data_IF_863668347579
#
_entry.id   IF_863668347579
#
_cell.length_a   1.000
_cell.length_b   1.000
_cell.length_c   1.000
_cell.angle_alpha   90.00
_cell.angle_beta   90.00
_cell.angle_gamma   90.00
#
_symmetry.space_group_name_H-M   'P 1'
#
loop_
_entity.id
_entity.type
_entity.pdbx_description
1 polymer ?
#
# COMPACT_ATOMS: atom_id res chain seq x y z
N UNK A 1 42.15 -22.83 -42.49
CA UNK A 1 41.08 -22.57 -43.51
C UNK A 1 39.34 -22.57 -42.81
N UNK A 2 39.30 -21.14 -42.34
CA UNK A 2 37.33 -21.37 -42.58
C UNK A 2 36.71 -22.41 -42.15
N UNK A 3 35.69 -22.38 -40.71
CA UNK A 3 34.82 -21.89 -40.37
C UNK A 3 33.41 -22.34 -40.91
N UNK A 4 32.12 -21.92 -40.71
CA UNK A 4 31.07 -22.49 -40.74
C UNK A 4 30.09 -22.67 -39.28
N UNK A 5 29.96 -22.28 -38.23
CA UNK A 5 28.83 -20.99 -37.97
C UNK A 5 27.45 -21.35 -38.33
N UNK A 6 26.96 -22.32 -37.69
CA UNK A 6 25.23 -23.12 -37.79
C UNK A 6 24.68 -22.25 -36.17
N UNK A 7 24.42 -21.19 -36.26
CA UNK A 7 23.31 -20.42 -35.51
C UNK A 7 22.92 -21.62 -33.76
N UNK A 8 23.03 -21.09 -32.99
CA UNK A 8 22.25 -21.47 -31.60
C UNK A 8 21.52 -20.49 -31.79
N UNK A 9 19.87 -20.83 -31.83
CA UNK A 9 18.52 -19.69 -31.78
C UNK A 9 18.49 -19.27 -30.51
N UNK A 10 18.66 -18.50 -29.59
CA UNK A 10 18.98 -18.05 -28.46
C UNK A 10 17.21 -17.25 -28.43
N UNK A 11 16.34 -18.29 -28.16
CA UNK A 11 14.40 -18.04 -27.83
C UNK A 11 15.17 -17.42 -26.01
N UNK A 12 15.58 -16.22 -25.82
CA UNK A 12 15.59 -15.51 -24.68
C UNK A 12 14.65 -14.33 -24.91
N UNK A 13 12.92 -14.88 -25.40
CA UNK A 13 12.24 -14.18 -24.77
C UNK A 13 12.30 -14.38 -23.31
N UNK A 14 12.46 -13.70 -22.28
CA UNK A 14 12.16 -12.97 -21.14
C UNK A 14 10.64 -13.00 -21.26
N UNK A 15 9.98 -13.52 -21.03
CA UNK A 15 8.35 -13.03 -20.89
C UNK A 15 8.22 -12.61 -19.83
N UNK A 16 8.16 -11.18 -20.15
CA UNK A 16 7.82 -10.58 -18.54
C UNK A 16 6.46 -11.21 -17.71
N UNK A 17 6.61 -11.75 -16.69
CA UNK A 17 5.14 -12.48 -16.36
C UNK A 17 4.85 -11.31 -15.56
N UNK A 18 3.82 -10.46 -16.26
CA UNK A 18 2.93 -9.45 -15.77
C UNK A 18 2.63 -10.50 -14.37
N UNK A 19 2.65 -10.80 -13.59
CA UNK A 19 2.85 -11.20 -12.15
C UNK A 19 1.27 -10.48 -11.43
N UNK A 20 -0.18 -10.40 -12.22
CA UNK A 20 -1.49 -9.98 -11.62
C UNK A 20 -1.35 -10.54 -10.12
N UNK A 21 -1.82 -8.95 -9.51
CA UNK A 21 -1.82 -9.07 -8.27
C UNK A 21 -1.46 -9.83 -6.98
N UNK A 22 -0.76 -9.85 -6.14
CA UNK A 22 -0.67 -10.68 -5.00
C UNK A 22 -1.89 -11.35 -4.38
N UNK A 23 -2.33 -10.36 -3.85
CA UNK A 23 -3.70 -10.27 -3.37
C UNK A 23 -5.11 -9.26 -4.08
N UNK A 24 -6.17 -9.92 -4.25
CA UNK A 24 -7.36 -9.13 -4.81
C UNK A 24 -8.64 -9.56 -3.94
N UNK A 25 -8.47 -8.25 -3.46
CA UNK A 25 -10.21 -8.63 -2.59
C UNK A 25 -10.99 -7.83 -2.97
N UNK A 26 -12.19 -8.36 -3.30
CA UNK A 26 -13.62 -7.86 -3.48
C UNK A 26 -14.45 -7.84 -2.70
N UNK A 27 -15.39 -6.77 -2.17
CA UNK A 27 -16.29 -6.52 -1.33
C UNK A 27 -15.91 -7.11 0.04
N UNK A 28 -14.58 -6.92 0.61
CA UNK A 28 -13.97 -7.62 1.70
C UNK A 28 -14.21 -6.93 3.15
N UNK A 29 -14.47 -7.67 4.12
CA UNK A 29 -14.64 -7.46 5.31
C UNK A 29 -14.00 -7.99 6.69
N UNK A 30 -13.63 -7.17 7.72
CA UNK A 30 -12.94 -7.72 8.47
C UNK A 30 -11.47 -8.80 8.05
N UNK A 31 -10.61 -7.91 7.29
CA UNK A 31 -9.43 -8.82 6.91
C UNK A 31 -8.53 -8.14 7.89
N UNK A 32 -7.61 -9.16 8.41
CA UNK A 32 -6.44 -8.95 9.20
C UNK A 32 -5.17 -9.43 8.16
N UNK A 33 -4.28 -8.54 7.81
CA UNK A 33 -3.24 -9.05 6.80
C UNK A 33 -2.13 -8.70 7.29
N UNK A 34 -1.51 -9.59 8.29
CA UNK A 34 -0.18 -9.04 9.51
C UNK A 34 0.77 -10.34 9.17
N UNK A 35 2.03 -9.75 9.33
CA UNK A 35 2.77 -10.16 9.77
C UNK A 35 4.21 -10.99 7.95
N UNK A 36 3.78 -10.55 7.18
CA UNK A 36 4.09 -10.85 5.71
C UNK A 36 5.50 -10.46 5.19
N UNK A 37 5.93 -11.25 3.88
CA UNK A 37 7.19 -10.58 3.50
C UNK A 37 6.63 -10.66 1.99
N UNK A 38 6.40 -9.76 0.67
CA UNK A 38 5.75 -9.95 -0.25
C UNK A 38 7.03 -9.31 -1.20
N UNK A 39 7.70 -9.92 -2.39
CA UNK A 39 7.94 -9.58 -3.22
C UNK A 39 8.25 -10.01 -4.57
N UNK A 40 8.76 -9.47 -5.42
CA UNK A 40 8.60 -9.99 -7.09
C UNK A 40 7.45 -9.26 -7.81
N UNK A 41 6.57 -8.48 -6.92
CA UNK A 41 5.09 -7.60 -8.07
C UNK A 41 5.07 -6.49 -7.95
N UNK A 42 4.35 -6.30 -9.55
CA UNK A 42 4.40 -4.71 -9.70
C UNK A 42 3.80 -3.89 -8.76
N UNK A 43 4.15 -2.97 -8.24
CA UNK A 43 3.40 -2.34 -7.75
C UNK A 43 2.39 -1.09 -8.42
N UNK A 44 1.27 -0.54 -8.39
CA UNK A 44 0.22 -0.26 -9.63
C UNK A 44 -0.58 -0.82 -9.92
N UNK A 45 -1.24 -0.19 -11.51
CA UNK A 45 -2.55 -1.47 -11.40
C UNK A 45 -2.54 -2.53 -12.13
N UNK A 46 -1.25 -3.27 -12.22
CA UNK A 46 -1.29 -4.59 -12.69
C UNK A 46 -0.76 -5.70 -11.45
N UNK A 47 -0.49 -5.19 -10.22
CA UNK A 47 0.12 -5.91 -9.24
C UNK A 47 0.08 -5.50 -7.99
N UNK A 48 0.73 -6.10 -7.08
CA UNK A 48 0.56 -5.47 -5.26
C UNK A 48 -0.87 -6.17 -4.93
N UNK A 49 -1.18 -5.60 -3.47
CA UNK A 49 -2.37 -5.89 -3.23
C UNK A 49 -3.39 -4.97 -2.92
N UNK A 50 -4.29 -5.83 -3.57
CA UNK A 50 -5.76 -4.75 -4.23
C UNK A 50 -7.10 -5.19 -3.31
N UNK A 51 -7.64 -4.45 -3.01
CA UNK A 51 -9.00 -3.97 -2.09
C UNK A 51 -10.00 -3.59 -3.27
N UNK A 52 -10.79 -3.79 -3.94
CA UNK A 52 -12.25 -3.48 -4.05
C UNK A 52 -13.64 -3.60 -3.47
N UNK A 53 -13.36 -2.11 -2.99
CA UNK A 53 -14.36 -1.95 -1.88
C UNK A 53 -13.75 -2.58 -0.40
N UNK A 54 -13.96 -2.15 0.73
CA UNK A 54 -13.61 -2.74 1.87
C UNK A 54 -14.07 -2.42 2.84
N UNK A 55 -14.40 -2.80 3.62
CA UNK A 55 -14.79 -2.21 5.88
C UNK A 55 -14.01 -3.34 6.54
N UNK A 56 -13.62 -2.22 7.61
CA UNK A 56 -12.96 -3.03 8.37
C UNK A 56 -11.90 -3.39 8.40
N UNK A 57 -10.67 -3.38 7.65
CA UNK A 57 -9.26 -3.43 7.16
C UNK A 57 -8.02 -3.23 7.64
N UNK A 58 -7.60 -4.49 8.65
CA UNK A 58 -5.94 -4.30 8.58
C UNK A 58 -4.89 -5.04 8.49
N UNK A 59 -3.61 -3.83 7.83
CA UNK A 59 -2.55 -4.63 7.17
C UNK A 59 -1.48 -3.84 7.76
N UNK A 60 -0.65 -4.86 8.78
CA UNK A 60 0.25 -4.31 10.18
C UNK A 60 1.34 -5.19 9.57
N UNK A 61 2.40 -4.61 10.49
CA UNK A 61 3.53 -5.43 10.60
C UNK A 61 4.15 -6.45 9.26
N UNK A 62 4.30 -6.00 7.81
CA UNK A 62 4.27 -6.45 6.78
C UNK A 62 5.60 -5.90 5.96
N UNK A 63 6.41 -6.75 5.38
CA UNK A 63 7.10 -6.22 4.24
C UNK A 63 7.01 -6.44 2.90
N UNK A 64 6.87 -4.99 2.28
CA UNK A 64 6.69 -4.42 0.93
C UNK A 64 7.76 -4.48 0.11
N UNK A 65 8.26 -5.45 -0.59
CA UNK A 65 9.18 -4.96 -1.61
C UNK A 65 8.76 -4.52 -3.36
N UNK A 66 8.81 -3.29 -3.58
CA UNK A 66 8.56 -3.22 -4.75
C UNK A 66 7.48 -3.11 -5.05
N UNK A 67 6.38 -3.21 -3.89
CA UNK A 67 4.53 -3.42 -4.29
C UNK A 67 4.07 -2.19 -3.17
N UNK A 68 2.95 -2.69 -3.28
CA UNK A 68 2.09 -1.64 -2.74
C UNK A 68 0.66 -1.92 -2.36
N UNK A 69 0.03 -1.05 -1.65
CA UNK A 69 -1.37 -1.55 -1.22
C UNK A 69 -2.08 -0.79 -2.09
N UNK A 70 -3.30 -0.95 -2.70
CA UNK A 70 -3.88 -0.30 -3.66
C UNK A 70 -5.57 -0.72 -3.28
N UNK A 71 -6.47 0.92 -3.26
CA UNK A 71 -7.39 1.32 -2.75
C UNK A 71 -8.95 1.25 -3.98
N UNK A 72 -9.57 0.55 -4.50
CA UNK A 72 -10.48 0.82 -5.36
C UNK A 72 -11.32 1.27 -4.97
N UNK A 73 -12.23 2.26 -5.24
CA UNK A 73 -13.63 2.81 -4.61
C UNK A 73 -14.90 1.71 -5.99
N UNK A 74 -14.85 0.53 -6.64
CA UNK A 74 -15.55 0.27 -7.06
C UNK A 74 -16.72 -0.48 -6.75
N UNK A 75 -17.68 -0.63 -6.94
CA UNK A 75 -19.36 -1.51 -6.30
C UNK A 75 -18.90 -2.60 -6.42
N UNK A 76 -18.78 -3.63 -5.32
CA UNK A 76 -18.81 -4.83 -4.94
C UNK A 76 -20.05 -5.54 -4.09
N UNK A 77 -20.11 -6.92 -4.70
CA UNK A 77 -20.84 -7.70 -3.86
C UNK A 77 -20.00 -8.15 -2.80
N UNK A 78 -20.82 -8.18 -1.35
CA UNK A 78 -20.18 -9.23 -0.33
C UNK A 78 -19.99 -8.55 0.71
N UNK A 79 -20.10 -6.89 0.84
CA UNK A 79 -19.91 -6.32 1.63
C UNK A 79 -20.76 -5.90 2.45
N UNK A 80 -22.10 -6.40 2.11
CA UNK A 80 -23.46 -6.24 2.90
C UNK A 80 -23.81 -7.47 2.67
N UNK A 81 -25.30 -7.43 3.15
CA UNK A 81 -26.28 -9.00 2.93
C UNK A 81 -26.75 -8.43 1.93
N UNK A 82 -26.77 -8.38 0.94
CA UNK A 82 -27.76 -7.61 -0.08
C UNK A 82 -27.23 -8.08 -1.34
N UNK A 83 -27.65 -8.43 -2.68
CA UNK A 83 -27.18 -8.60 -4.02
C UNK A 83 -27.28 -7.16 -4.62
N UNK A 84 -26.71 -6.37 -3.92
CA UNK A 84 -26.39 -4.98 -4.23
C UNK A 84 -24.46 -4.73 -4.34
N UNK A 85 -24.49 -4.19 -5.28
CA UNK A 85 -22.98 -3.63 -5.45
C UNK A 85 -22.78 -2.67 -4.38
N UNK A 86 -22.02 -2.57 -3.51
CA UNK A 86 -21.29 -1.68 -2.67
C UNK A 86 -20.01 -0.97 -2.80
N UNK A 87 -19.93 0.35 -3.33
CA UNK A 87 -18.61 0.87 -3.43
C UNK A 87 -18.53 1.96 -2.23
N UNK A 88 -17.29 1.17 -1.36
CA UNK A 88 -16.98 1.51 -0.11
C UNK A 88 -15.89 1.61 0.47
N UNK A 89 -15.06 2.22 1.53
CA UNK A 89 -13.61 1.78 1.67
C UNK A 89 -13.49 2.63 3.24
N UNK A 90 -13.71 1.97 4.25
CA UNK A 90 -14.04 2.12 5.46
C UNK A 90 -13.45 1.47 6.44
N UNK A 91 -13.22 2.35 7.21
CA UNK A 91 -12.24 1.53 8.22
C UNK A 91 -11.39 1.00 8.73
N UNK A 92 -10.42 1.74 7.98
CA UNK A 92 -8.57 1.34 7.67
C UNK A 92 -7.68 1.49 8.58
N UNK A 93 -6.96 0.60 9.11
CA UNK A 93 -5.84 0.31 9.80
C UNK A 93 -4.81 -0.27 8.89
N UNK A 94 -3.41 1.01 8.67
CA UNK A 94 -2.09 0.57 7.82
C UNK A 94 -0.99 0.98 8.64
N UNK A 95 -0.91 -0.28 9.62
CA UNK A 95 0.26 0.19 10.78
C UNK A 95 1.44 -0.34 10.83
N UNK A 96 2.41 0.18 10.67
CA UNK A 96 4.30 -0.22 11.04
C UNK A 96 4.72 -1.45 9.77
N UNK A 97 3.95 -0.96 8.26
CA UNK A 97 4.60 -1.63 7.30
C UNK A 97 5.38 -1.21 6.67
N UNK A 98 6.80 -2.39 6.41
CA UNK A 98 7.92 -1.29 5.14
C UNK A 98 7.40 -1.76 3.66
N UNK A 99 7.45 -0.55 3.41
CA UNK A 99 7.77 -0.29 2.26
C UNK A 99 8.55 -0.12 1.15
N UNK A 100 9.36 -1.26 0.77
CA UNK A 100 10.42 -1.01 0.01
C UNK A 100 11.24 -1.28 -1.39
N UNK A 101 11.51 0.08 -1.51
CA UNK A 101 12.17 0.19 -3.36
C UNK A 101 13.69 0.16 -3.34
N UNK A 102 14.06 -1.28 -2.71
CA UNK A 102 15.04 -1.91 -3.31
C UNK A 102 15.76 -1.86 -4.61
N UNK A 103 14.81 -2.29 -5.59
CA UNK A 103 14.87 -1.95 -6.72
C UNK A 103 13.59 -1.14 -7.54
N UNK A 104 14.17 0.07 -8.31
CA UNK A 104 13.34 0.72 -8.88
C UNK A 104 13.36 -0.08 -10.58
N UNK A 105 12.08 -0.38 -10.94
CA UNK A 105 11.57 -0.92 -12.39
C UNK A 105 11.13 0.17 -13.67
N UNK A 106 11.21 1.27 -12.72
CA UNK A 106 10.91 2.46 -13.46
C UNK A 106 8.61 2.49 -13.92
N UNK A 107 8.07 1.65 -13.42
CA UNK A 107 6.97 1.73 -13.71
C UNK A 107 5.90 2.32 -12.47
N UNK A 108 6.46 1.92 -11.02
CA UNK A 108 5.37 2.57 -9.80
C UNK A 108 5.77 2.47 -8.34
N UNK A 109 5.65 3.59 -8.06
CA UNK A 109 5.94 4.13 -6.62
C UNK A 109 5.18 4.74 -5.40
N UNK A 110 3.80 4.32 -5.83
CA UNK A 110 3.32 5.57 -4.48
C UNK A 110 2.95 4.78 -3.20
N UNK A 111 3.37 3.37 -3.11
CA UNK A 111 3.29 2.19 -1.89
C UNK A 111 1.64 2.37 -1.22
N UNK A 112 1.13 3.15 -1.35
CA UNK A 112 -0.25 3.06 -0.80
C UNK A 112 -0.90 3.90 -1.73
N UNK A 113 -2.18 3.63 -2.94
CA UNK A 113 -2.78 4.35 -3.65
C UNK A 113 -3.91 3.97 -3.15
N UNK A 114 -5.08 5.33 -3.23
CA UNK A 114 -6.73 5.10 -3.31
C UNK A 114 -6.71 5.76 -4.83
N UNK A 115 -7.38 4.43 -5.80
CA UNK A 115 -6.65 4.41 -7.12
C UNK A 115 -7.76 5.86 -7.98
N UNK A 116 -7.24 6.76 -8.57
CA UNK A 116 -8.26 8.16 -8.91
C UNK A 116 -9.66 7.75 -9.70
N UNK A 117 -9.29 6.87 -10.97
CA UNK A 117 -10.19 6.48 -11.63
C UNK A 117 -11.22 5.84 -11.13
N UNK A 118 -10.88 5.20 -9.86
CA UNK A 118 -12.05 4.11 -9.47
C UNK A 118 -12.60 4.34 -7.75
N UNK A 119 -12.37 6.03 -7.55
CA UNK A 119 -12.87 6.65 -6.28
C UNK A 119 -13.71 6.41 -5.80
N UNK A 120 -14.21 6.32 -4.42
CA UNK A 120 -15.99 7.00 -4.04
C UNK A 120 -15.88 7.35 -3.13
N UNK A 121 -16.78 8.40 -2.82
CA UNK A 121 -17.65 9.67 -1.70
C UNK A 121 -17.35 8.37 -0.71
N UNK A 122 -18.05 7.23 -0.43
CA UNK A 122 -17.96 6.65 0.30
C UNK A 122 -16.24 5.93 1.04
N UNK A 123 -15.70 6.76 1.03
CA UNK A 123 -14.17 6.50 1.69
C UNK A 123 -14.04 7.52 3.25
N UNK A 124 -13.54 6.63 4.17
CA UNK A 124 -13.49 7.46 5.44
C UNK A 124 -12.67 6.48 6.19
N UNK A 125 -12.56 7.26 7.16
CA UNK A 125 -12.06 6.52 8.29
C UNK A 125 -10.75 5.74 8.29
N UNK A 126 -9.43 6.18 8.28
CA UNK A 126 -8.39 6.01 7.65
C UNK A 126 -7.20 5.80 8.90
N UNK A 127 -6.79 5.41 9.49
CA UNK A 127 -5.67 5.32 10.61
C UNK A 127 -4.03 4.97 9.57
N UNK A 128 -3.35 5.64 9.07
CA UNK A 128 -1.77 4.88 8.61
C UNK A 128 -0.91 5.64 9.43
N UNK A 129 -0.39 4.37 9.98
CA UNK A 129 0.36 4.80 11.32
C UNK A 129 1.95 3.98 11.05
N UNK A 130 2.90 5.42 11.54
CA UNK A 130 4.20 4.42 11.45
C UNK A 130 4.49 3.08 10.50
N UNK A 131 4.11 3.29 9.08
CA UNK A 131 4.85 3.12 7.93
C UNK A 131 6.06 3.51 7.67
N UNK A 132 6.90 2.79 7.03
CA UNK A 132 8.02 3.17 6.61
C UNK A 132 8.02 2.67 4.83
N UNK A 133 8.22 4.03 3.86
CA UNK A 133 9.24 3.77 2.71
C UNK A 133 10.65 4.29 3.18
N UNK A 134 11.32 2.41 2.61
CA UNK A 134 12.76 2.71 2.27
C UNK A 134 13.32 2.18 1.01
N UNK A 135 14.58 2.88 1.03
CA UNK A 135 15.48 2.88 -0.47
C UNK A 135 14.66 3.61 -1.18
N UNK A 136 13.72 4.64 -1.32
CA UNK A 136 12.71 5.58 -1.95
C UNK A 136 14.03 6.26 -2.60
N UNK A 137 15.25 6.70 -2.24
CA UNK A 137 16.29 7.58 -3.05
C UNK A 137 17.03 6.95 -4.00
N UNK A 138 16.16 5.24 -4.43
CA UNK A 138 16.26 4.94 -5.58
C UNK A 138 15.64 5.41 -7.10
N UNK A 139 14.60 6.12 -6.37
CA UNK A 139 13.31 6.59 -7.39
C UNK A 139 13.87 7.61 -7.86
N UNK A 140 14.05 8.19 -9.55
CA UNK A 140 14.44 9.94 -9.59
C UNK A 140 13.31 10.61 -9.76
N UNK A 141 14.14 11.84 -8.91
CA UNK A 141 13.63 12.88 -8.32
C UNK A 141 12.12 13.52 -8.52
N UNK A 142 11.62 13.75 -10.30
CA UNK A 142 10.95 13.82 -11.16
C UNK A 142 9.58 12.50 -10.61
N UNK A 143 9.67 11.51 -10.70
CA UNK A 143 9.07 10.00 -10.01
C UNK A 143 8.61 10.28 -8.80
N UNK A 144 9.06 10.76 -7.88
CA UNK A 144 8.95 10.51 -6.25
C UNK A 144 7.68 10.73 -6.17
N UNK A 145 6.58 10.44 -5.19
CA UNK A 145 5.23 10.48 -4.83
C UNK A 145 4.84 10.04 -3.67
N UNK A 146 3.93 11.53 -3.10
CA UNK A 146 3.59 11.41 -1.67
C UNK A 146 2.98 10.00 -1.75
N UNK A 147 2.29 9.65 -0.12
CA UNK A 147 1.78 8.52 -0.24
C UNK A 147 -0.31 8.96 -0.50
N UNK A 148 -0.58 8.21 -1.56
CA UNK A 148 -1.82 8.69 -2.21
C UNK A 148 -3.04 8.17 -1.52
N UNK A 149 -3.63 9.03 -0.22
CA UNK A 149 -4.95 8.54 -0.04
C UNK A 149 -6.06 8.81 0.05
N UNK A 150 -6.14 10.33 -0.38
CA UNK A 150 -7.23 11.43 -0.71
C UNK A 150 -6.89 12.16 -2.35
N UNK A 151 -8.03 12.49 -2.87
CA UNK A 151 -7.64 13.00 -4.65
C UNK A 151 -8.22 14.66 -4.03
N UNK A 152 -7.74 15.42 -5.14
CA UNK A 152 -8.01 16.92 -5.30
C UNK A 152 -8.97 17.26 -4.88
N UNK A 153 -10.44 16.67 -5.39
CA UNK A 153 -11.50 16.52 -5.56
C UNK A 153 -12.20 16.23 -3.74
N UNK A 154 -11.41 16.18 -3.14
CA UNK A 154 -12.37 16.21 -1.40
C UNK A 154 -12.39 14.78 -1.53
N UNK A 155 -11.67 13.52 -2.04
CA UNK A 155 -12.66 12.32 -1.77
C UNK A 155 -11.24 11.52 -1.36
N UNK A 156 -11.63 10.80 -0.64
CA UNK A 156 -10.54 9.71 0.07
C UNK A 156 -10.50 9.29 1.60
N UNK A 157 -9.41 9.56 2.20
CA UNK A 157 -9.32 9.14 3.74
C UNK A 157 -8.36 10.52 3.79
N UNK A 158 -9.29 11.19 4.44
CA UNK A 158 -9.62 13.19 4.72
C UNK A 158 -8.99 13.43 5.90
N UNK A 159 -8.26 14.44 6.29
CA UNK A 159 -7.57 14.88 7.58
C UNK A 159 -9.01 14.82 8.34
N UNK A 160 -10.19 15.54 7.82
CA UNK A 160 -11.33 15.68 8.80
C UNK A 160 -11.73 14.09 9.73
N UNK A 161 -11.58 13.07 8.94
CA UNK A 161 -12.08 11.78 9.44
C UNK A 161 -10.41 10.75 9.64
N UNK A 162 -9.72 11.07 9.15
CA UNK A 162 -8.51 9.84 9.13
C UNK A 162 -7.36 10.64 10.26
N UNK A 163 -6.36 9.53 10.36
CA UNK A 163 -5.36 9.83 11.19
C UNK A 163 -3.95 9.61 10.35
N UNK A 164 -2.75 10.32 10.24
CA UNK A 164 -1.44 9.52 9.67
C UNK A 164 -0.57 10.32 10.58
N UNK A 165 -0.02 9.71 11.21
CA UNK A 165 1.18 9.93 12.21
C UNK A 165 2.44 8.99 12.09
N UNK A 166 3.67 9.25 12.47
CA UNK A 166 4.93 7.95 12.61
C UNK A 166 5.40 7.70 11.55
N UNK A 167 4.41 8.06 10.19
CA UNK A 167 5.09 7.45 8.87
C UNK A 167 6.23 8.40 8.56
N UNK A 168 7.19 7.28 7.95
CA UNK A 168 8.56 7.76 7.73
C UNK A 168 9.13 7.91 6.22
N UNK A 169 9.74 8.53 5.26
CA UNK A 169 10.32 8.55 4.63
C UNK A 169 11.83 8.44 4.18
N UNK A 170 12.85 7.78 3.99
CA UNK A 170 13.91 7.95 3.79
C UNK A 170 15.12 8.69 3.06
N UNK A 171 14.18 9.51 1.97
CA UNK A 171 14.88 9.91 0.60
C UNK A 171 14.07 11.84 1.03
N UNK A 172 13.63 12.39 2.25
CA UNK A 172 12.91 13.57 2.59
C UNK A 172 14.19 14.00 3.78
N UNK A 173 14.29 15.41 3.71
CA UNK A 173 15.00 15.84 5.15
C UNK A 173 14.14 15.98 5.96
N UNK A 174 12.84 15.70 6.35
CA UNK A 174 12.21 16.01 7.49
C UNK A 174 11.94 14.34 7.97
N UNK A 175 12.00 13.74 7.09
CA UNK A 175 11.90 12.42 7.42
C UNK A 175 10.99 11.48 7.34
N UNK A 176 9.80 12.42 6.98
CA UNK A 176 8.44 12.28 6.99
C UNK A 176 7.34 11.62 5.71
N UNK A 177 6.49 10.68 5.66
CA UNK A 177 5.75 10.38 4.58
C UNK A 177 4.36 11.07 4.90
N UNK A 178 4.82 11.96 3.78
CA UNK A 178 3.08 13.10 3.68
C UNK A 178 2.55 12.30 2.88
N UNK A 179 1.16 12.56 3.27
CA UNK A 179 -0.57 12.34 2.49
C UNK A 179 -0.57 13.53 1.46
N UNK A 180 -0.63 13.14 -0.23
CA UNK A 180 -0.66 13.81 -0.98
C UNK A 180 -2.13 14.74 -0.91
N UNK A 181 -2.36 15.29 -1.38
CA UNK A 181 -3.91 16.54 -1.62
C UNK A 181 -4.29 16.56 0.33
N UNK A 182 -3.61 16.73 1.10
CA UNK A 182 -3.81 16.99 2.50
C UNK A 182 -3.03 18.20 2.69
N UNK A 183 -3.94 19.34 3.28
CA UNK A 183 -3.15 20.42 3.51
C UNK A 183 -1.97 21.13 4.17
N UNK A 184 -1.56 21.46 3.35
CA UNK A 184 -0.37 21.88 3.67
C UNK A 184 0.61 22.15 5.05
N UNK A 185 -1.14 23.02 5.40
CA UNK A 185 -0.58 23.09 7.47
C UNK A 185 -0.64 21.93 8.07
N UNK A 186 -1.12 20.85 7.70
CA UNK A 186 -1.53 19.54 8.38
C UNK A 186 -0.34 19.14 9.34
N UNK A 187 -0.24 19.08 10.52
CA UNK A 187 0.33 18.68 10.97
C UNK A 187 1.25 17.37 11.10
N UNK A 188 1.68 16.63 10.89
CA UNK A 188 2.01 15.48 10.68
C UNK A 188 2.20 14.84 12.22
N UNK A 189 2.05 14.14 13.26
CA UNK A 189 2.66 13.61 14.24
C UNK A 189 3.90 12.73 14.13
N UNK A 190 4.84 13.08 14.62
CA UNK A 190 6.23 12.15 14.63
C UNK A 190 5.97 10.47 14.74
N UNK A 191 4.92 10.82 16.00
CA UNK A 191 4.54 9.43 16.69
C UNK A 191 3.41 9.31 16.65
N UNK A 192 2.67 7.85 16.53
CA UNK A 192 0.86 7.54 17.05
C UNK A 192 0.83 7.65 18.08
N UNK A 193 -0.44 7.81 18.23
CA UNK A 193 -1.02 7.56 19.60
C UNK A 193 -2.29 6.74 19.28
N UNK A 194 -2.55 5.73 20.45
CA UNK A 194 -3.24 4.93 20.25
C UNK A 194 -5.05 5.57 20.24
N UNK A 195 -4.87 6.49 21.20
CA UNK A 195 -6.42 6.89 21.95
C UNK A 195 -6.87 8.09 20.51
N UNK A 196 -5.94 8.44 19.79
CA UNK A 196 -6.53 9.18 18.86
C UNK A 196 -6.53 8.84 17.84
N UNK A 197 -6.29 7.88 17.14
CA UNK A 197 -6.54 7.22 15.96
C UNK A 197 -7.92 5.88 16.25
N UNK A 198 -7.58 5.30 17.70
CA UNK A 198 -8.40 4.11 17.63
C UNK A 198 -10.00 4.85 17.69
N UNK A 199 -10.05 6.04 18.83
CA UNK A 199 -11.57 6.48 18.38
C UNK A 199 -12.18 6.51 17.06
N UNK A 200 -11.53 6.50 15.78
CA UNK A 200 -12.06 7.20 14.72
C UNK A 200 -12.30 5.54 13.72
N UNK A 201 -11.73 4.33 14.03
CA UNK A 201 -12.31 3.28 13.32
C UNK A 201 -13.06 2.27 14.42
N UNK A 202 -13.27 1.22 13.19
CA UNK A 202 -14.23 0.29 14.60
C UNK A 202 -13.53 -0.38 15.56
N UNK A 203 -14.30 -0.63 16.52
CA UNK A 203 -13.44 -1.10 17.64
C UNK A 203 -12.28 -2.41 17.70
N UNK A 204 -12.98 -3.50 16.88
CA UNK A 204 -12.17 -4.55 16.21
C UNK A 204 -10.92 -4.43 15.89
N UNK A 205 -10.64 -3.22 15.35
CA UNK A 205 -9.08 -2.94 14.70
C UNK A 205 -8.32 -2.47 15.96
N UNK A 206 -9.20 -1.60 16.74
CA UNK A 206 -7.97 -1.15 17.92
C UNK A 206 -7.99 -2.64 18.87
N UNK A 207 -8.98 -3.45 18.85
CA UNK A 207 -8.52 -4.67 19.59
C UNK A 207 -7.36 -5.87 18.50
N UNK A 208 -7.51 -5.76 17.67
CA UNK A 208 -6.82 -6.75 16.71
C UNK A 208 -5.08 -5.98 16.25
N UNK A 209 -4.88 -4.44 16.62
CA UNK A 209 -3.91 -3.80 17.08
C UNK A 209 -3.06 -4.43 17.88
N UNK A 210 -3.42 -4.69 19.23
CA UNK A 210 -2.93 -4.82 20.27
C UNK A 210 -2.18 -6.21 20.26
N UNK A 211 -3.19 -6.90 19.20
CA UNK A 211 -2.76 -8.59 19.96
C UNK A 211 -1.88 -9.06 18.37
N UNK A 212 -1.81 -8.08 17.49
CA UNK A 212 -0.95 -8.44 16.42
C UNK A 212 0.45 -7.39 16.54
N UNK A 213 0.54 -5.69 17.72
CA UNK A 213 1.86 -5.09 18.06
C UNK A 213 2.91 -5.84 17.72
N UNK A 214 3.54 -6.55 18.56
CA UNK A 214 4.30 -7.76 18.73
C UNK A 214 4.59 -8.86 17.69
N UNK A 215 3.54 -8.70 16.43
CA UNK A 215 3.74 -9.61 15.44
C UNK A 215 5.44 -9.30 14.69
N UNK A 216 6.47 -9.78 14.53
CA UNK A 216 7.88 -9.72 13.79
C UNK A 216 7.13 -9.59 12.29
N UNK A 217 7.85 -8.12 11.90
CA UNK A 217 8.01 -8.76 10.21
C UNK A 217 9.17 -9.34 9.55
N UNK A 218 8.54 -10.23 9.22
CA UNK A 218 9.36 -11.17 8.29
C UNK A 218 10.65 -10.37 7.32
N UNK A 219 11.80 -10.51 7.76
CA UNK A 219 12.69 -9.68 6.52
C UNK A 219 13.37 -10.98 5.82
N UNK A 220 13.07 -11.43 4.71
CA UNK A 220 14.00 -12.24 4.25
C UNK A 220 14.64 -11.90 2.54
N UNK A 221 16.30 -11.28 2.90
CA UNK A 221 16.75 -10.38 2.19
C UNK A 221 17.88 -11.91 1.75
N UNK A 222 17.95 -13.18 1.35
CA UNK A 222 18.44 -13.95 1.11
C UNK A 222 19.20 -13.97 -0.17
N UNK A 223 19.09 -13.29 -0.93
CA UNK A 223 19.48 -13.10 -2.64
C UNK A 223 21.01 -12.11 -2.44
N UNK A 224 22.21 -13.38 -1.89
CA UNK A 224 23.54 -13.12 -3.02
C UNK A 224 23.40 -12.36 -3.70
N UNK A 225 23.33 -11.80 -4.44
CA UNK A 225 23.52 -10.62 -5.70
C UNK A 225 25.14 -11.10 -6.44
N UNK A 226 25.42 -12.33 -6.54
CA UNK A 226 26.47 -11.99 -7.31
C UNK A 226 26.89 -11.10 -8.60
#
# INVERSE_FOLDING_TARGET
MQSSSGKQIALHKETLIHQLSLIYLRGSQNIDFVGNHVRGFQNGASGGIKFKSGRNILIMNNHFRNTGIIMYGNGEFGLGDTYVRIAELSNWLVANNTIDWKRWESSYKIGMELNYPTRTANTKNGAFIDNRYINYQNIPSNRKQLMKIASDDDIGFLPRDSYVAGNTRDDTVDGLLKAENWPANYVYPTTSNFNDWNVLLHPNLGAAYHEYIHTKIPMRDDLNVK
#
